data_IF_885843248398
#
_entry.id   IF_885843248398
#
_cell.length_a   1.000
_cell.length_b   1.000
_cell.length_c   1.000
_cell.angle_alpha   90.00
_cell.angle_beta   90.00
_cell.angle_gamma   90.00
#
_symmetry.space_group_name_H-M   'P 1'
#
loop_
_entity.id
_entity.type
_entity.pdbx_description
1 polymer ?
#
# COMPACT_ATOMS: atom_id res chain seq x y z
N UNK A 1 -13.07 66.35 29.34
CA UNK A 1 -13.02 65.35 28.24
C UNK A 1 -11.85 64.01 28.36
N UNK A 2 -12.32 62.77 28.74
CA UNK A 2 -10.97 61.94 28.48
C UNK A 2 -11.03 61.13 27.26
N UNK A 3 -10.03 60.93 26.53
CA UNK A 3 -10.24 59.94 25.00
C UNK A 3 -9.24 59.11 25.68
N UNK A 4 -10.06 57.79 25.51
CA UNK A 4 -9.66 56.58 25.75
C UNK A 4 -9.31 55.99 24.37
N UNK A 5 -7.73 55.60 24.36
CA UNK A 5 -7.23 55.08 23.02
C UNK A 5 -7.10 54.06 23.05
N UNK A 6 -8.41 52.99 22.37
CA UNK A 6 -8.12 51.62 22.24
C UNK A 6 -7.19 50.94 21.33
N UNK A 7 -5.97 50.38 21.92
CA UNK A 7 -4.86 49.87 21.37
C UNK A 7 -5.38 48.22 20.93
N UNK A 8 -5.40 48.45 19.25
CA UNK A 8 -5.75 47.03 18.53
C UNK A 8 -4.42 46.03 18.71
N UNK A 9 -4.04 45.13 19.43
CA UNK A 9 -3.20 44.13 19.50
C UNK A 9 -3.52 43.47 18.20
N UNK A 10 -2.77 43.37 17.13
CA UNK A 10 -2.53 42.59 15.92
C UNK A 10 -2.35 41.09 16.38
N UNK A 11 -3.07 39.94 16.75
CA UNK A 11 -2.51 38.74 16.81
C UNK A 11 -1.84 38.44 15.52
N UNK A 12 -0.50 37.94 16.08
CA UNK A 12 0.38 37.03 15.12
C UNK A 12 -0.26 35.79 14.73
N UNK A 13 -0.82 35.56 13.07
CA UNK A 13 -1.40 34.24 12.93
C UNK A 13 -0.09 32.83 13.35
N UNK A 14 -0.44 32.18 13.73
CA UNK A 14 1.00 31.00 13.90
C UNK A 14 1.25 30.44 12.72
N UNK A 15 2.81 30.96 12.81
CA UNK A 15 3.41 30.45 11.27
C UNK A 15 3.08 29.05 11.19
N UNK A 16 2.85 28.49 10.39
CA UNK A 16 2.49 27.11 9.99
C UNK A 16 3.88 26.54 9.22
N UNK A 17 4.42 25.78 10.33
CA UNK A 17 5.29 24.90 10.09
C UNK A 17 5.51 24.29 8.59
N UNK A 18 6.35 24.07 7.92
CA UNK A 18 6.72 23.87 6.81
C UNK A 18 6.91 22.43 6.65
N UNK A 19 5.78 21.72 6.02
CA UNK A 19 6.33 20.01 6.54
C UNK A 19 7.49 19.91 5.43
N UNK A 20 8.53 18.82 6.05
CA UNK A 20 9.53 18.76 5.23
C UNK A 20 9.34 17.65 3.80
N UNK A 21 9.65 18.72 3.17
CA UNK A 21 9.33 18.14 1.65
C UNK A 21 9.05 16.36 1.56
N UNK A 22 7.93 15.78 1.59
CA UNK A 22 7.79 14.39 1.49
C UNK A 22 8.45 13.70 0.28
N UNK A 23 9.15 14.42 -0.52
CA UNK A 23 9.77 14.08 -1.76
C UNK A 23 11.47 13.49 -1.66
N UNK A 24 11.69 13.53 -0.55
CA UNK A 24 13.21 13.20 -0.43
C UNK A 24 13.77 12.14 -0.18
N UNK A 25 12.48 11.54 0.90
CA UNK A 25 12.60 10.01 1.64
C UNK A 25 12.40 8.60 1.21
N UNK A 26 11.22 8.65 -0.27
CA UNK A 26 11.20 7.94 -1.16
C UNK A 26 11.82 7.96 -1.94
N UNK A 27 12.29 6.46 -2.51
CA UNK A 27 13.33 5.97 -3.17
C UNK A 27 14.39 6.29 -3.59
N UNK A 28 15.31 5.89 -4.78
CA UNK A 28 16.42 6.26 -5.23
C UNK A 28 16.56 7.49 -6.14
N UNK A 29 17.30 7.36 -7.05
CA UNK A 29 17.82 8.26 -8.03
C UNK A 29 16.86 9.09 -8.59
N UNK A 30 16.39 10.12 -8.63
CA UNK A 30 15.05 10.85 -9.62
C UNK A 30 15.37 10.88 -11.20
N UNK A 31 14.50 10.74 -11.77
CA UNK A 31 14.43 10.12 -13.07
C UNK A 31 13.52 10.65 -13.76
N UNK A 32 13.79 11.67 -14.90
CA UNK A 32 12.82 12.19 -15.91
C UNK A 32 12.22 11.66 -16.46
N UNK A 33 10.83 10.97 -16.30
CA UNK A 33 10.13 10.31 -17.05
C UNK A 33 9.65 10.88 -18.22
N UNK A 34 9.08 11.85 -18.51
CA UNK A 34 8.62 12.88 -19.14
C UNK A 34 6.86 12.91 -19.42
N UNK A 35 6.22 13.16 -20.58
CA UNK A 35 4.89 13.15 -20.75
C UNK A 35 4.26 12.01 -20.29
N UNK A 36 2.67 11.95 -19.77
CA UNK A 36 2.04 10.55 -19.83
C UNK A 36 1.18 10.70 -21.00
N UNK A 37 1.47 9.66 -21.78
CA UNK A 37 0.51 9.22 -22.88
C UNK A 37 -0.93 8.80 -22.94
N UNK A 38 -1.18 7.78 -21.83
CA UNK A 38 -2.16 6.95 -21.68
C UNK A 38 -2.15 6.59 -20.41
N UNK A 39 -3.49 5.94 -19.43
CA UNK A 39 -3.33 5.36 -18.20
C UNK A 39 -3.42 3.88 -18.71
N UNK A 40 -3.06 2.79 -18.08
CA UNK A 40 -3.81 1.50 -18.45
C UNK A 40 -4.43 0.82 -17.66
N UNK A 41 -4.58 1.31 -16.21
CA UNK A 41 -5.08 0.91 -15.40
C UNK A 41 -4.84 1.83 -14.17
N UNK A 42 -5.56 1.64 -12.92
CA UNK A 42 -5.23 2.38 -11.64
C UNK A 42 -3.75 2.13 -10.98
N UNK A 43 -3.01 2.15 -11.43
CA UNK A 43 -1.40 1.46 -11.16
C UNK A 43 -0.27 1.81 -12.18
N UNK A 44 -0.31 1.80 -13.47
CA UNK A 44 -0.14 1.48 -14.86
C UNK A 44 -0.15 2.39 -15.84
N UNK A 45 0.67 2.83 -16.56
CA UNK A 45 0.45 3.82 -17.69
C UNK A 45 1.45 4.30 -18.40
N UNK A 46 1.34 3.98 -19.72
CA UNK A 46 2.70 4.72 -20.60
C UNK A 46 2.69 5.75 -21.08
N UNK A 47 3.91 6.36 -21.36
CA UNK A 47 4.77 7.21 -21.09
C UNK A 47 4.69 7.83 -23.07
N UNK A 48 5.07 8.71 -23.08
CA UNK A 48 4.63 9.41 -24.82
C UNK A 48 5.92 9.13 -25.44
N UNK A 49 6.93 8.20 -24.68
CA UNK A 49 8.45 7.88 -25.73
C UNK A 49 7.85 5.94 -25.40
N UNK A 50 6.84 5.40 -25.70
CA UNK A 50 6.52 4.25 -25.59
C UNK A 50 6.86 3.41 -24.15
N UNK A 51 7.38 3.78 -23.23
CA UNK A 51 7.85 3.26 -21.88
C UNK A 51 6.37 3.00 -20.81
N UNK A 52 6.20 1.82 -20.92
CA UNK A 52 5.24 1.41 -19.92
C UNK A 52 6.06 1.63 -18.08
N UNK A 53 5.55 2.32 -17.21
CA UNK A 53 5.51 2.59 -15.97
C UNK A 53 4.36 1.79 -15.07
N UNK A 54 5.03 1.46 -14.00
CA UNK A 54 4.34 0.53 -12.66
C UNK A 54 4.42 1.37 -11.69
N UNK A 55 3.12 1.74 -10.74
CA UNK A 55 3.38 2.37 -9.47
C UNK A 55 3.81 1.75 -8.55
N UNK A 56 5.41 1.95 -7.74
CA UNK A 56 5.69 1.19 -6.81
C UNK A 56 4.74 1.08 -5.64
N UNK A 57 4.87 -0.11 -4.56
CA UNK A 57 4.16 0.00 -3.49
C UNK A 57 2.68 0.48 -3.34
N UNK A 58 1.85 0.08 -4.72
CA UNK A 58 0.63 0.22 -4.51
C UNK A 58 -0.14 -0.95 -5.15
N UNK A 59 -1.26 -1.55 -5.07
CA UNK A 59 -2.17 -2.59 -5.23
C UNK A 59 -3.53 -2.24 -5.80
N UNK A 60 -4.43 -1.99 -7.06
CA UNK A 60 -5.31 -1.63 -7.51
C UNK A 60 -6.40 -2.73 -7.62
N UNK A 61 -7.60 -2.62 -7.72
CA UNK A 61 -8.38 -3.50 -8.70
C UNK A 61 -7.59 -3.80 -9.81
N UNK A 62 -8.27 -4.99 -10.07
CA UNK A 62 -8.42 -5.35 -11.60
C UNK A 62 -9.13 -4.68 -12.03
N UNK A 63 -8.81 -4.34 -14.04
CA UNK A 63 -9.80 -3.53 -15.08
C UNK A 63 -11.29 -4.27 -15.28
N UNK A 64 -10.82 -5.83 -15.02
CA UNK A 64 -11.87 -6.60 -15.29
C UNK A 64 -11.47 -7.56 -14.55
N UNK A 65 -12.92 -8.15 -13.87
CA UNK A 65 -12.90 -9.24 -13.08
C UNK A 65 -13.58 -9.88 -13.49
N UNK A 66 -12.87 -10.94 -14.51
CA UNK A 66 -13.79 -12.02 -15.35
C UNK A 66 -14.33 -12.67 -14.23
N UNK A 67 -14.62 -13.26 -13.15
CA UNK A 67 -15.28 -13.69 -12.40
C UNK A 67 -16.87 -12.61 -11.85
N UNK A 68 -17.78 -12.63 -12.51
CA UNK A 68 -18.89 -12.65 -12.14
C UNK A 68 -19.44 -10.89 -11.83
N UNK A 69 -18.77 -10.08 -11.33
CA UNK A 69 -19.30 -9.17 -10.86
C UNK A 69 -18.99 -7.46 -11.40
N UNK A 70 -20.20 -6.79 -11.94
CA UNK A 70 -20.01 -5.71 -12.45
C UNK A 70 -19.64 -4.78 -11.68
N UNK A 71 -20.08 -5.30 -10.22
CA UNK A 71 -20.01 -4.05 -9.37
C UNK A 71 -18.10 -3.92 -8.92
N UNK A 72 -17.52 -4.86 -9.28
CA UNK A 72 -16.01 -5.20 -8.72
C UNK A 72 -15.25 -4.63 -10.03
N UNK A 73 -15.60 -4.15 -11.01
CA UNK A 73 -15.15 -3.61 -12.37
C UNK A 73 -14.97 -1.74 -11.90
N UNK A 74 -15.86 -1.84 -11.33
CA UNK A 74 -16.28 -0.60 -11.11
C UNK A 74 -15.09 0.09 -10.53
N UNK A 75 -14.51 -0.60 -8.99
CA UNK A 75 -13.25 0.10 -8.58
C UNK A 75 -11.89 0.36 -9.34
N UNK A 76 -12.11 -1.00 -9.65
CA UNK A 76 -10.74 -0.86 -11.03
C UNK A 76 -10.67 0.25 -12.14
N UNK A 77 -11.75 0.63 -12.36
CA UNK A 77 -12.17 1.90 -13.35
C UNK A 77 -12.07 3.30 -12.53
N UNK A 78 -12.66 3.21 -11.30
CA UNK A 78 -12.58 4.53 -10.34
C UNK A 78 -11.05 4.57 -10.32
N UNK A 79 -9.94 3.44 -10.10
CA UNK A 79 -8.99 3.49 -9.98
C UNK A 79 -7.69 4.34 -10.83
N UNK A 80 -8.69 3.69 -11.75
CA UNK A 80 -8.02 4.44 -13.47
C UNK A 80 -8.49 5.82 -13.68
N UNK A 81 -9.32 6.13 -12.99
CA UNK A 81 -10.22 7.50 -13.98
C UNK A 81 -9.11 8.51 -12.89
N UNK A 82 -8.95 8.29 -11.53
CA UNK A 82 -8.55 8.56 -10.17
C UNK A 82 -7.19 8.95 -10.77
N UNK A 83 -6.20 7.97 -11.36
CA UNK A 83 -4.77 8.20 -12.17
C UNK A 83 -4.98 9.15 -12.95
N UNK A 84 -5.79 8.59 -14.06
CA UNK A 84 -5.80 9.87 -14.97
C UNK A 84 -6.25 10.98 -15.15
N UNK A 85 -6.73 11.41 -14.02
CA UNK A 85 -7.28 12.83 -12.95
C UNK A 85 -5.74 13.60 -12.26
N UNK A 86 -5.00 12.51 -12.49
CA UNK A 86 -3.54 13.12 -11.73
C UNK A 86 -2.12 13.40 -13.01
N UNK A 87 -2.37 12.27 -13.61
CA UNK A 87 -0.91 12.32 -14.25
C UNK A 87 -1.27 12.36 -16.06
N UNK A 88 -2.58 12.24 -16.47
CA UNK A 88 -2.90 12.13 -18.11
C UNK A 88 -2.22 13.60 -18.80
N UNK A 89 -1.37 13.32 -19.35
CA UNK A 89 -1.10 14.66 -20.34
C UNK A 89 -0.28 15.53 -19.75
N UNK A 90 0.48 15.21 -18.45
CA UNK A 90 1.20 15.85 -18.04
C UNK A 90 2.63 14.79 -17.68
N UNK A 91 3.72 16.05 -17.50
CA UNK A 91 5.10 15.78 -17.62
C UNK A 91 4.88 15.25 -15.68
N UNK A 92 5.51 13.94 -15.46
CA UNK A 92 6.25 13.36 -14.39
C UNK A 92 7.85 13.37 -14.14
N UNK A 93 8.11 13.23 -12.45
CA UNK A 93 9.24 12.49 -12.60
C UNK A 93 9.18 11.25 -11.24
N UNK A 94 10.20 10.46 -11.38
CA UNK A 94 10.04 9.30 -10.80
C UNK A 94 11.42 9.09 -10.33
N UNK A 95 11.11 8.28 -8.99
CA UNK A 95 12.43 7.79 -8.23
C UNK A 95 12.05 6.16 -8.49
N UNK A 96 13.36 5.93 -8.51
CA UNK A 96 13.58 4.61 -8.95
C UNK A 96 13.02 3.60 -7.58
N UNK A 97 11.88 2.62 -7.44
CA UNK A 97 11.99 1.87 -6.28
C UNK A 97 12.79 0.09 -6.57
N UNK A 98 12.36 -0.08 -8.05
CA UNK A 98 12.93 -1.36 -7.93
C UNK A 98 13.53 -1.98 -9.20
N UNK A 99 14.12 -2.56 -9.55
CA UNK A 99 15.11 -3.12 -10.90
C UNK A 99 12.98 -3.40 -11.94
N UNK A 100 13.73 -3.23 -13.29
CA UNK A 100 12.37 -3.10 -14.09
C UNK A 100 11.61 -4.51 -13.72
N UNK A 101 10.23 -4.86 -13.52
CA UNK A 101 9.98 -6.25 -13.82
C UNK A 101 9.92 -7.17 -14.42
N UNK A 102 9.14 -8.23 -15.16
CA UNK A 102 9.32 -9.20 -15.32
C UNK A 102 8.83 -9.09 -16.92
N UNK A 103 7.85 -8.04 -16.68
CA UNK A 103 7.63 -7.35 -18.08
C UNK A 103 7.79 -6.60 -18.80
N UNK A 104 9.14 -6.15 -18.00
CA UNK A 104 10.10 -4.82 -18.75
C UNK A 104 9.57 -3.19 -18.10
N UNK A 105 8.68 -3.28 -17.45
CA UNK A 105 7.97 -1.94 -16.96
C UNK A 105 9.03 -1.60 -15.84
N UNK A 106 9.11 -0.16 -15.46
CA UNK A 106 9.86 0.73 -15.09
C UNK A 106 8.76 0.87 -13.45
N UNK A 107 9.22 -0.06 -12.72
CA UNK A 107 8.96 -0.02 -11.17
C UNK A 107 9.62 1.41 -10.51
N UNK A 108 8.25 2.39 -10.46
CA UNK A 108 8.74 3.64 -10.03
C UNK A 108 7.80 4.29 -8.85
N UNK A 109 8.72 5.59 -7.70
CA UNK A 109 7.57 6.01 -7.29
C UNK A 109 7.77 7.27 -8.42
N UNK A 110 6.34 7.39 -8.13
CA UNK A 110 5.64 9.04 -9.24
C UNK A 110 5.25 10.13 -8.72
N UNK A 111 5.80 11.23 -9.25
CA UNK A 111 5.25 12.49 -8.56
C UNK A 111 4.86 14.07 -10.02
N UNK A 112 4.20 14.41 -9.83
CA UNK A 112 3.65 15.48 -10.68
C UNK A 112 4.20 16.91 -10.48
N UNK A 113 4.96 17.21 -11.52
CA UNK A 113 5.34 19.00 -10.64
C UNK A 113 4.25 19.49 -11.11
N UNK A 114 3.54 20.13 -9.77
CA UNK A 114 3.05 21.66 -9.98
C UNK A 114 2.97 22.53 -10.02
N UNK A 115 2.21 23.85 -9.80
CA UNK A 115 3.08 25.61 -10.18
C UNK A 115 3.23 25.45 -8.58
N UNK A 116 3.20 25.25 -7.68
CA UNK A 116 3.70 25.32 -6.16
C UNK A 116 4.45 24.16 -5.21
N UNK A 117 4.38 23.07 -5.97
CA UNK A 117 3.87 21.81 -5.37
C UNK A 117 4.29 20.74 -5.94
N UNK A 118 5.18 19.80 -5.61
CA UNK A 118 5.03 18.20 -6.16
C UNK A 118 4.22 17.26 -5.99
N UNK A 119 3.44 16.64 -6.45
CA UNK A 119 2.50 16.04 -5.84
C UNK A 119 2.71 14.11 -6.29
N UNK A 120 2.76 13.67 -4.88
CA UNK A 120 3.27 12.23 -5.04
C UNK A 120 1.97 11.37 -5.13
N UNK A 121 1.85 10.98 -6.71
CA UNK A 121 0.71 10.14 -6.99
C UNK A 121 0.45 9.04 -6.01
N UNK A 122 1.28 8.21 -5.45
CA UNK A 122 0.88 7.03 -4.69
C UNK A 122 0.25 7.22 -3.72
N UNK A 123 1.01 8.44 -3.03
CA UNK A 123 0.26 8.80 -2.10
C UNK A 123 -1.60 9.22 -1.97
N UNK A 124 -1.45 10.04 -3.17
CA UNK A 124 -3.07 10.09 -3.58
C UNK A 124 -3.75 9.13 -4.17
N UNK A 125 -3.29 8.23 -4.70
CA UNK A 125 -4.29 7.29 -4.85
C UNK A 125 -4.44 6.31 -3.56
N UNK A 126 -4.08 6.27 -2.55
CA UNK A 126 -4.16 5.43 -1.05
C UNK A 126 -5.29 6.50 -0.19
N UNK A 127 -4.58 7.81 -0.52
CA UNK A 127 -5.78 8.91 0.28
C UNK A 127 -7.04 8.85 -0.29
N UNK A 128 -7.21 8.90 -1.24
CA UNK A 128 -8.75 8.85 -2.31
C UNK A 128 -8.77 6.81 -1.83
N UNK A 129 -8.67 6.03 -0.93
CA UNK A 129 -8.63 4.34 -0.83
C UNK A 129 -9.08 4.39 -2.44
N UNK A 130 -8.60 4.50 -3.58
CA UNK A 130 -8.20 4.19 -4.59
C UNK A 130 -7.31 2.86 -4.82
N UNK A 131 -6.51 2.83 -3.84
CA UNK A 131 -5.36 1.27 -3.94
C UNK A 131 -5.06 1.25 -2.79
N UNK A 132 -4.45 -0.48 -2.18
CA UNK A 132 -4.34 -0.57 -1.07
C UNK A 132 -2.76 -0.74 -1.09
N UNK A 133 -1.90 -0.48 -0.15
CA UNK A 133 -0.64 -0.48 0.25
C UNK A 133 0.37 -1.75 0.09
N UNK A 134 0.77 -1.90 -0.83
CA UNK A 134 1.71 -3.40 -1.20
C UNK A 134 2.92 -2.94 -1.12
N UNK A 135 3.19 -3.16 0.31
CA UNK A 135 4.78 -2.96 0.44
C UNK A 135 5.29 -4.14 -0.09
N UNK A 136 6.75 -3.24 -1.19
CA UNK A 136 8.06 -3.93 -1.66
C UNK A 136 9.24 -3.32 -0.58
N UNK A 137 10.28 -2.88 -1.50
CA UNK A 137 11.76 -2.94 -0.69
C UNK A 137 11.33 -1.12 -0.53
N UNK A 138 10.95 -1.00 0.40
CA UNK A 138 10.37 0.58 0.20
C UNK A 138 11.31 1.25 1.90
N UNK A 139 11.84 2.23 1.99
CA UNK A 139 12.56 3.24 2.98
C UNK A 139 11.20 3.36 3.82
N UNK A 140 12.17 3.71 4.99
CA UNK A 140 10.80 3.33 6.64
C UNK A 140 10.33 5.20 6.12
N UNK A 141 11.10 5.99 6.05
CA UNK A 141 10.17 7.16 5.88
C UNK A 141 8.75 7.35 4.53
N UNK A 142 9.38 6.59 3.59
CA UNK A 142 8.29 7.04 2.51
C UNK A 142 7.34 5.69 2.96
N UNK A 143 7.38 4.57 3.60
CA UNK A 143 6.42 3.74 4.43
C UNK A 143 5.73 4.30 5.36
N UNK A 144 5.73 4.88 6.20
CA UNK A 144 5.27 6.13 6.61
C UNK A 144 4.63 7.18 6.54
N UNK A 145 4.75 7.73 5.15
CA UNK A 145 4.04 8.85 4.38
C UNK A 145 3.12 7.55 4.00
N UNK A 146 2.82 6.89 3.09
CA UNK A 146 2.23 5.90 2.48
C UNK A 146 0.79 5.53 3.40
N UNK A 147 1.72 4.86 4.60
CA UNK A 147 0.66 4.20 5.66
C UNK A 147 -0.07 5.12 6.17
N UNK A 148 0.28 6.02 6.31
CA UNK A 148 -0.34 7.31 7.00
C UNK A 148 -1.90 7.95 5.69
N UNK A 149 -1.62 8.02 4.46
CA UNK A 149 -2.70 7.94 3.87
C UNK A 149 -3.67 6.90 3.45
N UNK A 150 -3.33 5.66 3.36
CA UNK A 150 -3.68 4.31 3.21
C UNK A 150 -4.76 5.08 4.87
N UNK A 151 -4.21 4.62 6.33
CA UNK A 151 -4.86 4.83 7.23
C UNK A 151 -5.95 6.09 7.57
N UNK A 152 -5.83 7.04 6.97
CA UNK A 152 -6.66 8.51 6.89
C UNK A 152 -7.93 7.67 6.02
N UNK A 153 -7.84 7.09 4.69
CA UNK A 153 -8.92 6.51 3.90
C UNK A 153 -9.61 5.47 4.30
N UNK A 154 -8.84 4.29 4.78
CA UNK A 154 -9.41 3.61 5.88
C UNK A 154 -10.76 4.18 7.04
N UNK A 155 -10.02 5.39 7.85
CA UNK A 155 -10.35 5.69 8.69
C UNK A 155 -11.68 6.32 8.44
N UNK A 156 -11.72 6.73 7.35
CA UNK A 156 -12.83 7.57 6.67
C UNK A 156 -13.71 6.90 5.70
N UNK A 157 -13.76 5.67 5.58
CA UNK A 157 -14.15 4.86 5.09
C UNK A 157 -14.39 4.87 3.16
N UNK A 158 -12.90 5.90 2.58
CA UNK A 158 -13.04 5.93 1.16
C UNK A 158 -13.02 5.06 0.10
N UNK A 159 -13.49 4.91 -0.43
CA UNK A 159 -12.98 3.86 -2.01
C UNK A 159 -13.00 2.81 -1.25
N UNK A 160 -11.96 2.18 -1.37
CA UNK A 160 -12.06 0.62 -1.00
C UNK A 160 -11.94 0.23 0.31
N UNK A 161 -11.90 0.84 1.26
CA UNK A 161 -12.42 0.87 2.14
C UNK A 161 -14.01 0.54 2.43
N UNK A 162 -14.92 1.36 2.53
CA UNK A 162 -16.02 1.46 1.74
C UNK A 162 -16.84 -0.04 1.68
N UNK A 163 -16.16 -0.59 1.16
CA UNK A 163 -16.71 -2.16 0.44
C UNK A 163 -15.71 -3.34 1.13
N UNK A 164 -17.12 -4.09 1.81
CA UNK A 164 -16.41 -5.31 3.00
C UNK A 164 -15.22 -6.06 2.24
N UNK A 165 -15.64 -5.99 0.58
CA UNK A 165 -14.84 -7.08 -0.70
C UNK A 165 -13.09 -6.39 -0.04
N UNK A 166 -12.89 -5.38 0.09
CA UNK A 166 -11.47 -4.81 -0.25
C UNK A 166 -11.20 -4.72 1.51
N UNK A 167 -12.31 -4.38 2.36
CA UNK A 167 -11.81 -4.18 3.60
C UNK A 167 -10.69 -5.68 4.33
N UNK A 168 -10.44 -5.27 5.66
CA UNK A 168 -9.59 -6.14 6.57
C UNK A 168 -10.41 -7.36 6.71
N UNK A 169 -9.62 -8.76 6.16
CA UNK A 169 -10.16 -9.77 6.45
C UNK A 169 -9.88 -10.37 7.93
N UNK A 170 -10.49 -10.92 8.96
CA UNK A 170 -10.75 -11.97 9.49
C UNK A 170 -9.79 -13.00 9.83
N UNK A 171 -8.60 -13.67 10.30
CA UNK A 171 -7.94 -14.87 9.67
C UNK A 171 -8.59 -15.78 10.69
N UNK A 172 -9.54 -15.86 11.21
CA UNK A 172 -10.30 -16.85 11.64
C UNK A 172 -11.23 -16.80 10.93
N UNK A 173 -11.59 -16.10 9.80
CA UNK A 173 -13.33 -16.40 8.94
C UNK A 173 -12.30 -17.22 7.60
N UNK A 174 -11.92 -18.56 7.44
CA UNK A 174 -11.04 -18.66 6.57
C UNK A 174 -12.05 -19.06 5.39
N UNK A 175 -13.64 -19.29 4.96
CA UNK A 175 -14.34 -19.41 4.24
C UNK A 175 -14.10 -18.15 3.56
N UNK A 176 -13.76 -16.98 4.02
CA UNK A 176 -13.88 -15.82 3.28
C UNK A 176 -12.64 -15.56 2.72
N UNK A 177 -11.67 -16.02 2.91
CA UNK A 177 -10.61 -16.08 2.68
C UNK A 177 -10.02 -17.01 1.38
N UNK A 178 -10.66 -18.18 1.33
CA UNK A 178 -10.68 -18.94 0.40
C UNK A 178 -11.45 -18.56 -1.07
N UNK A 179 -12.34 -17.74 -0.79
CA UNK A 179 -13.18 -17.03 -1.73
C UNK A 179 -11.81 -16.12 -2.51
N UNK A 180 -10.89 -15.72 -1.71
CA UNK A 180 -10.15 -14.51 -2.52
C UNK A 180 -8.78 -14.94 -2.77
N UNK A 181 -8.84 -16.43 -3.29
CA UNK A 181 -7.58 -16.61 -3.81
C UNK A 181 -7.08 -16.56 -4.78
N UNK A 182 -5.74 -15.81 -4.85
CA UNK A 182 -5.00 -15.08 -6.26
C UNK A 182 -4.99 -13.50 -5.95
N UNK A 183 -6.15 -13.01 -5.11
CA UNK A 183 -6.41 -11.83 -4.46
C UNK A 183 -5.05 -11.35 -3.23
N UNK A 184 -4.99 -9.98 -4.02
CA UNK A 184 -3.71 -8.88 -2.73
C UNK A 184 -5.26 -8.79 -1.86
N UNK A 185 -4.54 -9.38 -0.69
CA UNK A 185 -5.91 -9.03 0.81
C UNK A 185 -4.72 -8.88 1.68
N UNK A 186 -5.63 -7.83 2.53
CA UNK A 186 -5.22 -7.45 4.30
C UNK A 186 -5.92 -8.11 4.88
N UNK A 187 -5.21 -9.13 6.02
CA UNK A 187 -5.49 -10.06 7.23
C UNK A 187 -4.93 -9.39 8.27
N UNK A 188 -6.14 -9.80 9.17
CA UNK A 188 -5.96 -9.55 10.64
C UNK A 188 -6.29 -10.67 11.29
N UNK A 189 -5.05 -11.08 12.81
CA UNK A 189 -5.80 -11.89 13.58
C UNK A 189 -4.45 -12.08 14.95
N UNK A 190 -5.10 -12.96 15.26
CA UNK A 190 -3.84 -13.61 16.89
C UNK A 190 -3.32 -14.99 16.31
N UNK A 191 -1.90 -14.80 16.08
CA UNK A 191 -1.25 -16.12 15.79
C UNK A 191 -1.12 -16.66 16.82
N UNK A 192 -1.84 -18.41 16.70
CA UNK A 192 -2.02 -19.35 17.64
C UNK A 192 -0.44 -19.65 18.05
N UNK A 193 0.01 -20.14 16.81
CA UNK A 193 1.34 -20.85 16.94
C UNK A 193 2.44 -20.31 15.33
N UNK A 194 3.70 -20.83 16.29
CA UNK A 194 4.67 -20.74 15.03
C UNK A 194 5.04 -22.34 15.00
N UNK A 195 5.62 -22.96 13.83
CA UNK A 195 6.40 -23.91 13.74
C UNK A 195 7.22 -23.81 12.79
N UNK A 196 8.38 -24.33 12.32
CA UNK A 196 9.37 -24.87 11.54
C UNK A 196 9.66 -25.81 10.88
N UNK A 197 9.15 -26.09 9.63
CA UNK A 197 9.17 -27.73 8.96
C UNK A 197 9.68 -27.20 7.36
N UNK A 198 10.32 -27.90 6.91
CA UNK A 198 11.14 -27.92 5.46
C UNK A 198 11.20 -27.33 4.83
N UNK A 199 11.77 -26.03 5.79
CA UNK A 199 12.68 -24.86 5.04
C UNK A 199 11.90 -23.23 5.06
N UNK A 200 10.56 -23.76 6.11
CA UNK A 200 9.02 -22.83 5.79
C UNK A 200 8.89 -22.61 7.83
N UNK A 201 8.71 -21.43 7.80
CA UNK A 201 8.44 -20.91 9.25
C UNK A 201 7.06 -20.74 8.82
N UNK A 202 6.13 -21.41 9.68
CA UNK A 202 4.60 -21.37 9.51
C UNK A 202 4.48 -20.82 11.04
N UNK A 203 3.28 -19.67 10.72
CA UNK A 203 2.45 -18.95 11.78
C UNK A 203 1.27 -18.88 11.31
N UNK A 204 0.62 -20.00 12.36
CA UNK A 204 -0.68 -20.67 12.44
C UNK A 204 -1.80 -19.69 13.13
N UNK A 205 -2.82 -19.76 12.40
CA UNK A 205 -3.90 -18.72 12.94
C UNK A 205 -5.14 -19.07 13.85
N UNK A 206 -5.10 -20.27 13.66
CA UNK A 206 -6.03 -21.45 14.16
C UNK A 206 -5.12 -23.05 14.91
N UNK A 207 -6.49 -23.77 15.28
CA UNK A 207 -5.84 -25.13 15.74
C UNK A 207 -5.32 -25.82 14.58
N UNK A 208 -6.04 -26.20 13.43
CA UNK A 208 -6.16 -26.75 12.21
C UNK A 208 -5.06 -26.68 11.52
N UNK A 209 -4.25 -26.64 11.45
CA UNK A 209 -3.38 -25.86 10.83
C UNK A 209 -3.47 -26.03 9.04
N UNK A 210 -4.57 -27.09 8.24
CA UNK A 210 -4.61 -28.16 7.19
C UNK A 210 -5.65 -26.98 6.79
N UNK A 211 -6.42 -26.30 7.62
CA UNK A 211 -8.21 -25.41 7.32
C UNK A 211 -7.29 -23.60 7.66
N UNK A 212 -7.13 -23.57 8.31
CA UNK A 212 -6.54 -22.14 9.12
C UNK A 212 -5.96 -21.72 8.29
N UNK A 213 -6.22 -19.75 8.78
CA UNK A 213 -5.28 -19.55 7.72
C UNK A 213 -3.88 -19.37 8.28
N UNK A 214 -2.82 -19.14 7.67
CA UNK A 214 -1.31 -19.76 7.86
C UNK A 214 -0.20 -18.38 7.30
N UNK A 215 0.07 -18.15 7.74
CA UNK A 215 1.33 -17.28 7.14
C UNK A 215 2.61 -17.60 6.93
N UNK A 216 2.97 -17.80 5.42
CA UNK A 216 4.41 -18.72 5.55
C UNK A 216 6.08 -17.68 5.07
N UNK A 217 6.79 -17.73 5.97
CA UNK A 217 8.31 -17.00 6.05
C UNK A 217 8.74 -17.99 5.40
N UNK A 218 10.12 -18.32 4.50
CA UNK A 218 10.75 -18.53 3.92
C UNK A 218 12.03 -18.79 5.41
N UNK A 219 12.80 -20.13 5.51
CA UNK A 219 13.67 -19.88 6.57
C UNK A 219 14.83 -18.95 6.13
N UNK A 220 15.37 -18.95 4.83
CA UNK A 220 16.27 -18.27 4.37
C UNK A 220 15.91 -16.02 4.77
N UNK A 221 14.89 -15.74 4.65
CA UNK A 221 14.71 -14.64 4.67
C UNK A 221 14.06 -14.66 6.38
N UNK A 222 14.08 -15.45 7.15
CA UNK A 222 14.03 -14.96 8.85
C UNK A 222 15.04 -14.21 9.46
N UNK A 223 16.33 -13.96 8.73
CA UNK A 223 17.30 -12.87 9.18
C UNK A 223 16.82 -11.37 8.84
N UNK A 224 16.22 -11.90 7.98
CA UNK A 224 15.44 -10.00 7.57
C UNK A 224 14.80 -9.49 8.12
N UNK A 225 13.19 -10.90 8.78
CA UNK A 225 12.11 -10.35 9.78
C UNK A 225 12.77 -10.27 10.65
N UNK A 226 13.89 -10.88 11.53
CA UNK A 226 14.48 -10.41 12.81
C UNK A 226 15.28 -9.47 13.11
N UNK A 227 15.97 -8.79 11.46
CA UNK A 227 16.38 -7.60 11.51
C UNK A 227 15.25 -6.38 11.61
N UNK A 228 14.10 -6.62 11.24
CA UNK A 228 13.01 -5.80 11.26
C UNK A 228 12.62 -5.50 12.60
N UNK A 229 12.72 -6.63 13.33
CA UNK A 229 12.12 -6.83 15.19
C UNK A 229 10.67 -7.82 14.87
N UNK A 230 10.80 -8.53 13.71
CA UNK A 230 9.44 -9.71 13.51
C UNK A 230 10.26 -10.68 13.43
N UNK A 231 10.69 -10.98 14.81
CA UNK A 231 11.48 -12.52 15.33
C UNK A 231 10.71 -13.42 15.63
N UNK A 232 10.05 -14.55 13.87
CA UNK A 232 8.92 -15.25 14.00
C UNK A 232 8.66 -16.43 15.49
N UNK A 233 9.68 -16.82 15.74
CA UNK A 233 9.53 -17.60 17.11
C UNK A 233 8.78 -17.36 18.21
N UNK A 234 9.15 -15.67 18.35
CA UNK A 234 8.44 -14.65 19.06
C UNK A 234 7.14 -13.97 18.68
N UNK A 235 6.82 -14.63 17.89
CA UNK A 235 5.29 -14.37 17.28
C UNK A 235 4.09 -14.60 17.69
N UNK A 236 4.67 -15.79 18.10
CA UNK A 236 3.47 -16.39 19.14
C UNK A 236 2.22 -15.86 20.33
N UNK A 237 0.81 -15.51 19.96
CA UNK A 237 0.23 -14.92 20.84
C UNK A 237 0.09 -13.53 20.41
N UNK A 238 0.73 -12.94 19.45
CA UNK A 238 0.44 -11.81 19.07
C UNK A 238 -0.30 -11.24 17.60
N UNK A 239 -1.10 -10.36 17.86
CA UNK A 239 -1.97 -9.87 16.99
C UNK A 239 -1.50 -8.78 15.91
N UNK A 240 -1.56 -9.17 14.85
CA UNK A 240 -0.58 -8.97 13.49
C UNK A 240 -1.95 -8.26 12.13
N UNK A 241 -1.48 -7.79 11.38
CA UNK A 241 -1.95 -7.62 10.25
C UNK A 241 -1.24 -8.10 9.24
N UNK A 242 -1.09 -9.21 8.39
CA UNK A 242 -0.26 -9.24 6.93
C UNK A 242 -1.19 -8.88 5.69
N UNK A 243 -0.31 -8.63 4.90
CA UNK A 243 -0.96 -7.87 3.11
C UNK A 243 0.03 -8.81 2.23
N UNK A 244 -0.56 -9.76 1.06
CA UNK A 244 -0.27 -10.37 0.56
C UNK A 244 -1.05 -10.76 -0.67
N UNK A 245 -1.06 -11.60 -1.44
CA UNK A 245 -1.46 -12.41 -2.66
C UNK A 245 -2.21 -13.97 -1.53
N UNK A 246 -3.22 -13.96 -1.68
CA UNK A 246 -4.10 -15.20 -0.84
C UNK A 246 -3.85 -16.51 -1.92
N UNK A 247 -2.80 -17.56 -1.49
CA UNK A 247 -2.16 -18.24 -1.91
C UNK A 247 -2.83 -19.50 -2.35
N UNK A 248 -2.80 -19.94 -3.60
CA UNK A 248 -3.74 -21.44 -4.52
C UNK A 248 -3.55 -22.43 -3.68
N UNK A 249 -4.47 -22.94 -2.50
CA UNK A 249 -4.29 -24.41 -2.24
C UNK A 249 -4.23 -24.71 -0.68
N UNK A 250 -4.74 -23.44 -0.42
CA UNK A 250 -5.20 -23.35 1.52
C UNK A 250 -4.95 -21.58 1.88
N UNK A 251 -6.25 -21.01 2.74
CA UNK A 251 -6.12 -19.75 3.17
C UNK A 251 -4.71 -19.46 3.63
N UNK A 252 -4.32 -19.10 2.71
CA UNK A 252 -2.07 -18.73 3.45
C UNK A 252 -1.50 -17.58 2.78
N UNK A 253 -1.11 -16.99 3.19
CA UNK A 253 -0.23 -15.56 2.94
C UNK A 253 1.68 -15.93 2.61
N UNK A 254 2.27 -15.85 1.67
CA UNK A 254 3.67 -15.83 1.75
C UNK A 254 3.96 -15.00 1.94
N UNK A 255 4.85 -14.59 3.21
CA UNK A 255 5.49 -12.94 3.64
C UNK A 255 6.70 -13.38 3.03
N UNK A 256 7.22 -12.75 2.38
CA UNK A 256 9.20 -12.70 1.93
C UNK A 256 9.75 -11.43 2.17
N UNK A 257 9.10 -10.58 2.72
CA UNK A 257 9.45 -8.94 3.27
C UNK A 257 8.94 -8.80 4.71
N UNK A 258 9.55 -8.24 5.49
CA UNK A 258 8.76 -7.64 6.72
C UNK A 258 8.10 -6.73 6.73
N UNK A 259 8.16 -5.81 5.34
CA UNK A 259 7.10 -4.73 5.60
C UNK A 259 5.43 -5.06 5.67
N UNK A 260 5.60 -6.44 4.68
CA UNK A 260 3.94 -7.56 4.59
C UNK A 260 3.22 -7.51 6.22
N UNK A 261 4.26 -7.09 7.45
CA UNK A 261 3.55 -7.80 8.44
C UNK A 261 3.40 -6.51 9.53
N UNK A 262 2.82 -6.30 9.99
CA UNK A 262 2.57 -5.15 11.22
C UNK A 262 1.82 -6.19 12.41
N UNK A 263 2.28 -5.41 13.15
CA UNK A 263 1.35 -5.18 14.62
C UNK A 263 -0.25 -4.89 14.43
N UNK A 264 -0.82 -5.15 14.70
CA UNK A 264 -2.00 -4.08 15.06
C UNK A 264 -2.15 -3.81 16.25
N UNK A 265 -3.00 -2.46 15.96
CA UNK A 265 -2.88 -1.71 16.95
C UNK A 265 -4.04 -1.94 18.10
N UNK A 266 -4.08 -1.72 19.44
CA UNK A 266 -5.59 -2.89 20.75
C UNK A 266 -6.12 -1.67 20.19
#
# INVERSE_FOLDING_TARGET
MLACAANLAAGEAPAQAATPGITSDCGGAIIALGEVASVIDGRSFLLADGREVRLAAIETPPMSDASRDNARSGAGLAAKAALEALILHRAVSGRQAAAADRYGRLVVYVFTMGPSEETFVQREQLANGKALLSPGDIGPACRAVLRAAEAAARAASLGLWDDPYYGVKNAEKTADLLALQGRFVVVEGKIASVRERGGLVYMNFGRRWSEDFTVTILKRNERLFAGAGLVPGRLAGRRIEVRGIEARGGPAIEAARPEQIEFAAY
#
